data_IF_609391271514
#
_entry.id   IF_609391271514
#
_cell.length_a   1.000
_cell.length_b   1.000
_cell.length_c   1.000
_cell.angle_alpha   90.00
_cell.angle_beta   90.00
_cell.angle_gamma   90.00
#
_symmetry.space_group_name_H-M   'P 1'
#
loop_
_entity.id
_entity.type
_entity.pdbx_description
1 polymer ?
#
# COMPACT_ATOMS: atom_id res chain seq x y z
N UNK A 1 -6.51 4.01 8.33
CA UNK A 1 -5.99 2.25 8.48
C UNK A 1 -5.10 2.32 9.56
N UNK A 2 -4.70 1.13 10.05
CA UNK A 2 -3.92 0.68 11.55
C UNK A 2 -3.43 -0.76 10.98
N UNK A 3 -2.60 -0.96 10.72
CA UNK A 3 -1.90 -2.23 10.30
C UNK A 3 -0.15 -2.47 11.16
N UNK A 4 -0.16 -3.59 11.77
CA UNK A 4 1.03 -4.04 12.21
C UNK A 4 2.11 -5.32 12.08
N UNK A 5 3.33 -5.49 12.13
CA UNK A 5 4.03 -6.77 11.57
C UNK A 5 5.28 -6.75 12.00
N UNK A 6 5.84 -7.69 11.90
CA UNK A 6 7.34 -7.99 12.18
C UNK A 6 8.38 -7.79 11.36
N UNK A 7 8.12 -7.25 10.33
CA UNK A 7 8.84 -6.81 9.70
C UNK A 7 8.32 -5.21 8.40
N UNK A 8 9.04 -4.57 7.89
CA UNK A 8 8.63 -3.35 7.07
C UNK A 8 8.22 -3.87 6.15
N UNK A 9 8.79 -5.32 5.59
CA UNK A 9 8.27 -5.61 3.56
C UNK A 9 7.15 -6.64 4.07
N UNK A 10 6.71 -7.19 5.27
CA UNK A 10 5.27 -7.97 5.52
C UNK A 10 3.75 -6.27 5.97
N UNK A 11 4.76 -5.58 6.82
CA UNK A 11 4.09 -3.79 6.67
C UNK A 11 3.43 -3.26 5.51
N UNK A 12 4.30 -3.58 4.30
CA UNK A 12 4.17 -3.06 3.12
C UNK A 12 3.10 -4.01 2.51
N UNK A 13 3.22 -5.07 2.37
CA UNK A 13 2.81 -5.66 1.78
C UNK A 13 1.16 -6.00 2.05
N UNK A 14 0.97 -5.76 3.51
CA UNK A 14 -0.11 -5.95 3.98
C UNK A 14 -1.02 -4.60 3.77
N UNK A 15 -0.42 -3.09 3.85
CA UNK A 15 -1.02 -1.86 3.42
C UNK A 15 -1.63 -2.08 1.74
N UNK A 16 -0.23 -2.60 1.59
CA UNK A 16 -1.01 -2.32 -0.14
C UNK A 16 -2.23 -3.32 -0.21
N UNK A 17 -2.07 -4.25 -0.17
CA UNK A 17 -3.32 -5.41 -0.36
C UNK A 17 -4.72 -5.01 0.39
N UNK A 18 -4.57 -4.16 1.56
CA UNK A 18 -5.96 -3.63 2.05
C UNK A 18 -6.09 -2.23 1.31
N UNK A 19 -4.98 -1.37 0.75
CA UNK A 19 -5.34 -0.96 -0.47
C UNK A 19 -6.55 -1.56 -1.70
N UNK A 20 -5.80 -2.50 -2.31
CA UNK A 20 -6.42 -3.35 -3.01
C UNK A 20 -8.13 -3.56 -2.83
N UNK A 21 -8.10 -4.08 -1.58
CA UNK A 21 -9.58 -4.88 -1.11
C UNK A 21 -10.12 -3.58 -0.67
N UNK A 22 -9.93 -2.59 -0.40
CA UNK A 22 -10.79 -1.32 -0.17
C UNK A 22 -11.32 -0.95 -1.55
N UNK A 23 -10.41 -0.90 -2.70
CA UNK A 23 -10.77 -0.28 -4.03
C UNK A 23 -11.31 -1.22 -4.36
N UNK A 24 -11.63 -3.06 -4.23
CA UNK A 24 -12.42 -3.84 -4.49
C UNK A 24 -13.71 -3.90 -4.03
N UNK A 25 -13.59 -3.77 -3.08
CA UNK A 25 -15.04 -3.81 -1.99
C UNK A 25 -15.56 -2.55 -2.08
N UNK A 26 -15.08 -1.30 -1.77
CA UNK A 26 -15.81 0.00 -2.13
C UNK A 26 -15.42 0.94 -3.31
N UNK A 27 -15.04 0.41 -4.21
CA UNK A 27 -14.87 1.11 -5.46
C UNK A 27 -13.76 2.47 -5.33
N UNK A 28 -13.15 2.65 -4.27
CA UNK A 28 -12.42 4.01 -3.79
C UNK A 28 -10.69 4.11 -5.06
N UNK A 29 -10.75 4.81 -5.58
CA UNK A 29 -9.02 5.14 -5.96
C UNK A 29 -8.98 6.13 -5.19
N UNK A 30 -7.41 5.46 -4.69
CA UNK A 30 -6.53 6.45 -3.90
C UNK A 30 -5.50 7.68 -4.65
N UNK A 31 -5.19 8.77 -3.88
CA UNK A 31 -4.27 9.66 -4.89
C UNK A 31 -3.70 10.32 -3.91
N UNK A 32 -3.69 10.71 -2.09
CA UNK A 32 -2.91 11.36 -1.49
C UNK A 32 -3.21 10.27 0.01
N UNK A 33 -1.73 10.22 0.44
CA UNK A 33 -1.77 9.25 1.66
C UNK A 33 -0.94 10.25 2.56
N UNK A 34 -1.69 10.17 3.85
CA UNK A 34 -1.07 10.74 4.93
C UNK A 34 -0.22 9.50 6.18
N UNK A 35 0.41 9.34 6.05
CA UNK A 35 1.55 7.60 6.58
C UNK A 35 2.38 8.26 7.70
N UNK A 36 2.54 7.48 8.83
CA UNK A 36 2.80 7.53 10.19
C UNK A 36 3.33 6.04 10.19
N UNK A 37 4.61 5.81 10.60
CA UNK A 37 5.37 4.71 10.69
C UNK A 37 6.04 4.64 12.03
N UNK A 38 5.83 3.50 12.84
CA UNK A 38 6.86 3.52 14.16
C UNK A 38 7.15 2.12 14.46
N UNK A 39 8.50 1.88 14.91
CA UNK A 39 9.18 1.06 15.33
C UNK A 39 8.86 0.84 16.81
N UNK A 40 8.57 -0.25 17.30
CA UNK A 40 8.31 -0.87 19.17
C UNK A 40 8.72 -2.23 19.23
N UNK A 41 9.51 -2.35 20.12
CA UNK A 41 9.96 -4.13 20.66
C UNK A 41 9.57 -4.77 19.33
N UNK A 42 10.30 -4.23 18.32
CA UNK A 42 10.96 -5.47 16.99
C UNK A 42 9.36 -5.56 16.25
N UNK A 43 8.70 -4.65 16.48
CA UNK A 43 7.29 -4.71 15.95
C UNK A 43 7.09 -3.16 14.90
N UNK A 44 6.98 -3.74 13.71
CA UNK A 44 6.21 -2.20 12.96
C UNK A 44 5.09 -1.86 12.90
N UNK A 45 5.03 -0.66 12.68
CA UNK A 45 3.61 -0.09 12.72
C UNK A 45 2.83 0.74 11.96
N UNK A 46 2.04 0.86 11.03
CA UNK A 46 1.64 1.99 10.29
C UNK A 46 0.15 2.60 10.86
N UNK A 47 0.08 3.71 10.57
CA UNK A 47 -1.07 4.83 10.58
C UNK A 47 -1.37 5.63 9.16
N UNK A 48 -2.24 5.16 8.48
CA UNK A 48 -2.43 5.93 7.63
C UNK A 48 -3.58 6.51 7.62
N UNK A 49 -4.06 7.59 6.83
CA UNK A 49 -5.21 8.28 6.50
C UNK A 49 -4.95 8.40 4.89
N UNK A 50 -5.77 7.23 4.02
CA UNK A 50 -6.27 7.78 2.73
C UNK A 50 -7.71 8.28 2.03
N UNK A 51 -6.84 8.80 1.34
CA UNK A 51 -7.89 10.14 0.53
C UNK A 51 -7.94 9.61 -0.95
N UNK A 52 -8.93 9.64 -1.23
CA UNK A 52 -9.70 9.49 -2.79
C UNK A 52 -10.98 9.77 -2.86
N UNK A 53 -11.49 9.00 -4.16
CA UNK A 53 -12.96 8.90 -4.24
C UNK A 53 -13.39 7.96 -5.24
N UNK A 54 -14.41 7.44 -4.93
CA UNK A 54 -15.63 6.86 -5.55
C UNK A 54 -15.20 6.67 -7.56
N UNK A 55 -14.73 5.67 -8.04
CA UNK A 55 -14.95 5.60 -9.19
C UNK A 55 -15.70 5.82 -10.24
N UNK A 56 -15.47 6.80 -10.91
CA UNK A 56 -15.89 7.58 -11.73
C UNK A 56 -15.22 7.32 -13.22
N UNK A 57 -16.03 6.60 -14.10
CA UNK A 57 -15.67 6.25 -15.33
C UNK A 57 -15.87 7.30 -16.56
N UNK A 58 -16.13 8.18 -16.24
CA UNK A 58 -16.23 9.25 -16.71
C UNK A 58 -14.89 10.36 -16.34
N UNK A 59 -14.54 10.60 -15.56
CA UNK A 59 -13.58 11.43 -15.17
C UNK A 59 -12.52 11.03 -15.04
N UNK A 60 -12.21 9.86 -14.49
CA UNK A 60 -10.70 8.33 -14.42
C UNK A 60 -10.79 7.38 -15.76
N UNK A 61 -10.07 7.86 -16.22
CA UNK A 61 -9.08 6.29 -17.04
C UNK A 61 -8.42 5.48 -16.69
N UNK A 62 -9.31 4.36 -16.53
CA UNK A 62 -8.70 2.95 -15.64
C UNK A 62 -8.39 2.22 -16.65
N UNK A 63 -6.67 1.60 -16.29
CA UNK A 63 -6.15 0.49 -17.79
C UNK A 63 -6.55 -0.48 -16.60
N UNK A 64 -4.98 -1.43 -16.90
CA UNK A 64 -5.51 -2.71 -16.25
C UNK A 64 -5.27 -2.30 -14.81
N UNK A 65 -6.35 -3.32 -14.18
CA UNK A 65 -6.71 -3.23 -12.51
C UNK A 65 -6.05 -3.98 -11.69
N UNK A 66 -5.18 -3.94 -10.89
CA UNK A 66 -3.99 -4.40 -9.84
C UNK A 66 -5.13 -5.16 -9.28
N UNK A 67 -4.52 -6.31 -9.10
CA UNK A 67 -5.48 -7.44 -8.05
C UNK A 67 -4.42 -8.26 -6.98
N UNK A 68 -3.64 -8.21 -6.96
CA UNK A 68 -3.06 -8.39 -5.55
C UNK A 68 -1.47 -7.90 -5.96
N UNK A 69 -0.94 -8.01 -4.89
CA UNK A 69 0.12 -7.73 -4.42
C UNK A 69 0.73 -8.97 -4.38
N UNK A 70 2.19 -8.89 -4.93
CA UNK A 70 3.05 -10.48 -4.80
C UNK A 70 4.28 -10.39 -4.20
N UNK A 71 4.99 -11.54 -3.28
CA UNK A 71 6.30 -11.19 -2.45
C UNK A 71 7.05 -12.12 -3.77
N UNK A 72 7.08 -12.03 -4.84
CA UNK A 72 7.82 -12.21 -5.91
C UNK A 72 8.96 -10.70 -5.83
N UNK A 73 9.88 -10.93 -5.93
CA UNK A 73 10.92 -9.93 -5.72
C UNK A 73 10.73 -8.89 -4.92
N UNK A 74 9.77 -8.81 -4.22
CA UNK A 74 9.45 -7.89 -2.99
C UNK A 74 10.45 -7.46 -2.06
N UNK A 75 10.59 -6.41 -2.46
CA UNK A 75 12.11 -5.80 -1.43
C UNK A 75 11.95 -4.33 -1.30
N UNK A 76 12.53 -4.24 0.09
CA UNK A 76 12.91 -2.51 0.56
C UNK A 76 14.30 -2.13 1.00
N UNK A 77 14.72 -1.71 -0.02
CA UNK A 77 16.07 -1.08 0.40
C UNK A 77 16.19 0.23 1.24
N UNK A 78 17.31 0.11 2.40
CA UNK A 78 17.40 1.60 2.90
C UNK A 78 18.54 1.89 1.61
N UNK A 79 18.62 3.02 1.50
CA UNK A 79 19.81 4.09 0.93
C UNK A 79 20.02 5.26 1.64
N UNK A 80 21.44 5.71 1.58
CA UNK A 80 21.84 7.05 2.73
C UNK A 80 20.60 8.07 2.82
N UNK A 81 19.70 8.26 2.10
CA UNK A 81 19.13 9.57 2.10
C UNK A 81 17.36 8.92 2.10
N UNK A 82 17.05 7.82 1.83
CA UNK A 82 15.85 7.46 1.72
C UNK A 82 15.70 5.78 1.37
N UNK A 83 14.25 5.10 1.81
CA UNK A 83 14.03 4.04 1.61
C UNK A 83 13.66 3.53 -0.04
N UNK A 84 13.98 2.63 -0.73
CA UNK A 84 13.06 2.28 -2.42
C UNK A 84 12.46 0.97 -1.76
N UNK A 85 11.57 0.74 -2.00
CA UNK A 85 10.42 -0.44 -2.32
C UNK A 85 10.40 -1.00 -3.54
N UNK A 86 10.48 -2.02 -3.87
CA UNK A 86 10.38 -2.67 -5.21
C UNK A 86 9.19 -3.93 -4.66
N UNK A 87 8.26 -3.95 -5.85
CA UNK A 87 7.02 -4.54 -5.80
C UNK A 87 6.30 -4.86 -6.97
N UNK A 88 6.14 -6.08 -7.29
CA UNK A 88 5.55 -6.47 -8.27
C UNK A 88 4.28 -7.38 -7.99
N UNK A 89 3.10 -6.44 -8.81
CA UNK A 89 1.81 -6.59 -8.72
C UNK A 89 0.95 -7.22 -10.14
N UNK A 90 -0.10 -8.41 -9.34
CA UNK A 90 -0.65 -9.19 -10.63
C UNK A 90 -1.68 -7.80 -10.83
N UNK A 91 -1.98 -8.67 -12.47
CA UNK A 91 -3.07 -7.68 -13.53
C UNK A 91 -3.74 -8.56 -13.99
#
# INVERSE_FOLDING_TARGET
>A
MKLSADSLEDLLYDFLSELIFVKDTEGLLFNKFEINISEKNNKYSINAKCFGEIIDRKKHQLNADAKAITKHKFEIKKTKDKYIAHVIVDI
#
